data_IF_438447411605
#
_entry.id   IF_438447411605
#
_cell.length_a   1.000
_cell.length_b   1.000
_cell.length_c   1.000
_cell.angle_alpha   90.00
_cell.angle_beta   90.00
_cell.angle_gamma   90.00
#
_symmetry.space_group_name_H-M   'P 1'
#
loop_
_entity.id
_entity.type
_entity.pdbx_description
1 polymer ?
#
# COMPACT_ATOMS: atom_id res chain seq x y z
N UNK A 1 -9.11 -2.14 -19.80
CA UNK A 1 -8.87 -2.65 -18.60
C UNK A 1 -9.90 -1.64 -18.20
N UNK A 2 -11.29 -1.87 -17.76
CA UNK A 2 -12.57 -0.80 -16.99
C UNK A 2 -12.08 -0.30 -16.19
N UNK A 3 -12.14 1.32 -15.63
CA UNK A 3 -11.27 2.32 -15.35
C UNK A 3 -11.18 1.59 -13.44
N UNK A 4 -12.78 1.27 -13.51
CA UNK A 4 -13.18 0.42 -11.46
C UNK A 4 -12.11 -0.62 -11.23
N UNK A 5 -11.18 -1.51 -12.40
CA UNK A 5 -10.27 -2.40 -11.68
C UNK A 5 -8.80 -1.68 -11.43
N UNK A 6 -8.91 -0.68 -12.04
CA UNK A 6 -7.21 0.46 -11.26
C UNK A 6 -7.27 0.68 -9.89
N UNK A 7 -8.28 0.98 -9.33
CA UNK A 7 -8.67 1.33 -7.81
C UNK A 7 -8.15 -0.10 -7.05
N UNK A 8 -9.05 -1.05 -7.59
CA UNK A 8 -8.59 -2.33 -6.97
C UNK A 8 -7.16 -3.03 -7.03
N UNK A 9 -6.44 -2.94 -8.35
CA UNK A 9 -5.27 -3.42 -7.97
C UNK A 9 -4.70 -2.48 -7.28
N UNK A 10 -4.84 -0.98 -7.29
CA UNK A 10 -3.79 -0.12 -6.35
C UNK A 10 -4.03 -0.41 -5.00
N UNK A 11 -5.26 -0.71 -4.22
CA UNK A 11 -5.35 -1.45 -3.00
C UNK A 11 -4.54 -2.54 -2.92
N UNK A 12 -4.80 -3.57 -3.50
CA UNK A 12 -3.81 -4.78 -3.76
C UNK A 12 -2.32 -4.70 -3.66
N UNK A 13 -1.84 -3.59 -4.02
CA UNK A 13 -0.06 -3.10 -4.40
C UNK A 13 0.00 -2.16 -2.70
N UNK A 14 -0.85 -1.84 -2.61
CA UNK A 14 -0.38 -0.99 -1.12
C UNK A 14 -0.71 -2.02 -0.15
N UNK A 15 -1.88 -2.53 0.41
CA UNK A 15 -2.08 -3.48 1.20
C UNK A 15 -0.36 -4.86 1.47
N UNK A 16 -0.02 -5.19 -0.05
CA UNK A 16 1.06 -5.87 -0.41
C UNK A 16 2.19 -5.55 0.12
N UNK A 17 2.37 -4.02 0.38
CA UNK A 17 3.54 -3.36 0.67
C UNK A 17 4.56 -3.60 -0.20
N UNK A 18 4.04 -4.16 -1.44
CA UNK A 18 5.20 -4.75 -2.41
C UNK A 18 6.71 -3.45 -2.74
N UNK A 19 6.06 -2.21 -2.81
CA UNK A 19 6.69 -0.99 -2.44
C UNK A 19 6.33 0.00 -1.62
N UNK A 20 6.94 0.25 -0.28
CA UNK A 20 6.82 1.27 0.26
C UNK A 20 7.75 1.52 1.63
N UNK A 21 7.66 2.58 2.37
CA UNK A 21 8.41 2.94 3.50
C UNK A 21 8.16 2.04 5.03
N UNK A 22 9.09 1.60 5.24
CA UNK A 22 8.94 1.41 6.48
C UNK A 22 9.39 2.48 7.58
N UNK A 23 9.02 2.58 8.67
CA UNK A 23 8.89 3.60 9.90
C UNK A 23 9.66 2.78 10.90
N UNK A 24 10.75 2.55 11.69
CA UNK A 24 11.33 2.07 12.70
C UNK A 24 11.31 3.20 13.48
N UNK A 25 10.03 3.26 14.77
CA UNK A 25 10.14 4.24 15.85
C UNK A 25 11.15 3.67 17.22
N UNK A 26 12.48 4.08 17.65
CA UNK A 26 12.57 3.78 18.84
C UNK A 26 12.49 5.21 19.87
N UNK A 27 12.25 4.50 21.13
CA UNK A 27 11.57 5.40 22.42
C UNK A 27 11.36 4.77 23.40
N UNK A 28 11.08 5.05 24.69
CA UNK A 28 10.93 4.83 25.97
C UNK A 28 10.08 3.41 26.27
N UNK A 29 9.22 3.35 25.76
CA UNK A 29 7.52 2.94 25.83
C UNK A 29 7.56 2.34 24.12
N UNK A 30 7.18 0.89 23.68
CA UNK A 30 6.92 0.28 22.71
C UNK A 30 7.27 0.94 21.04
N UNK A 31 7.76 -0.41 20.36
CA UNK A 31 8.63 0.14 19.38
C UNK A 31 7.66 -0.27 18.06
N UNK A 32 6.58 0.45 18.26
CA UNK A 32 6.11 0.44 16.83
C UNK A 32 6.32 0.37 15.23
N UNK A 33 5.93 -0.27 14.59
CA UNK A 33 6.79 -0.15 13.22
C UNK A 33 5.45 -0.02 12.29
N UNK A 34 5.56 1.22 11.64
CA UNK A 34 4.73 1.75 10.77
C UNK A 34 5.14 1.90 9.42
N UNK A 35 4.18 1.74 8.07
CA UNK A 35 4.30 1.46 6.66
C UNK A 35 3.68 2.05 5.96
N UNK A 36 4.05 2.87 4.76
CA UNK A 36 4.00 3.86 4.24
C UNK A 36 3.63 3.44 2.65
N UNK A 37 3.15 4.11 1.73
CA UNK A 37 3.58 4.05 0.41
C UNK A 37 2.35 4.95 -0.53
N UNK A 38 3.06 6.45 -0.60
CA UNK A 38 4.12 6.78 0.18
C UNK A 38 3.43 7.69 1.28
N UNK A 39 2.38 7.17 1.65
CA UNK A 39 2.09 7.80 2.97
C UNK A 39 1.58 6.47 4.20
N UNK A 40 1.60 6.80 5.08
CA UNK A 40 1.56 6.24 6.41
C UNK A 40 0.23 5.39 6.25
N UNK A 41 0.13 3.59 6.12
CA UNK A 41 -1.21 3.45 6.03
C UNK A 41 -1.34 1.99 7.40
N UNK A 42 -0.24 1.76 7.62
CA UNK A 42 -0.62 0.39 8.39
C UNK A 42 0.89 0.62 9.23
N UNK A 43 0.48 -0.21 11.12
CA UNK A 43 1.14 -0.26 11.80
C UNK A 43 1.27 -1.77 12.33
N UNK A 44 2.16 -2.28 13.03
CA UNK A 44 2.06 -3.66 13.32
C UNK A 44 2.80 -2.83 15.16
N UNK A 45 1.34 -3.72 15.78
CA UNK A 45 1.87 -3.51 17.35
C UNK A 45 2.67 -5.05 17.53
N UNK A 46 3.95 -4.91 18.71
CA UNK A 46 4.49 -5.55 18.96
C UNK A 46 3.70 -6.35 20.46
N UNK A 47 2.30 -5.52 20.94
CA UNK A 47 2.29 -5.60 22.01
C UNK A 47 0.95 -7.07 22.06
N UNK A 48 -0.08 -6.47 20.81
CA UNK A 48 -1.07 -7.53 20.32
C UNK A 48 -0.75 -8.28 19.29
N UNK A 49 0.00 -9.84 19.54
CA UNK A 49 -0.34 -10.76 18.83
C UNK A 49 -0.22 -10.55 16.64
N UNK A 50 0.94 -9.67 16.33
CA UNK A 50 0.99 -9.66 14.99
C UNK A 50 -0.21 -9.06 14.42
N UNK A 51 -1.36 -8.57 15.33
CA UNK A 51 -2.12 -7.74 14.54
C UNK A 51 -1.79 -6.12 13.79
N UNK A 52 -2.32 -6.05 12.74
CA UNK A 52 -2.09 -4.63 11.95
C UNK A 52 -3.18 -3.75 12.18
N UNK A 53 -3.11 -2.57 12.60
CA UNK A 53 -3.81 -1.20 12.51
C UNK A 53 -3.60 -0.64 11.36
N UNK A 54 -4.73 0.08 10.89
CA UNK A 54 -4.70 0.38 9.57
C UNK A 54 -5.47 2.20 9.38
N UNK A 55 -4.90 3.03 8.90
CA UNK A 55 -5.60 4.41 8.19
C UNK A 55 -6.05 4.64 7.27
N UNK A 56 -7.62 4.70 7.72
CA UNK A 56 -8.57 4.83 6.75
C UNK A 56 -7.94 6.05 5.51
N UNK A 57 -7.58 7.03 6.25
CA UNK A 57 -7.14 8.33 5.19
C UNK A 57 -5.43 7.86 4.67
N UNK A 58 -4.63 7.36 5.08
CA UNK A 58 -3.32 6.74 4.66
C UNK A 58 -3.73 6.05 3.14
N UNK A 59 -4.61 4.80 3.55
CA UNK A 59 -4.91 3.83 2.81
C UNK A 59 -5.70 4.79 1.73
N UNK A 60 -6.61 5.32 2.07
CA UNK A 60 -7.43 6.01 0.62
C UNK A 60 -6.67 6.95 -0.21
N UNK A 61 -5.84 7.42 0.48
CA UNK A 61 -4.41 8.66 -0.66
C UNK A 61 -3.23 7.80 -1.19
N UNK A 62 -3.18 6.48 -0.79
CA UNK A 62 -2.28 5.70 -1.24
C UNK A 62 -3.01 5.41 -2.75
N UNK A 63 -4.44 4.54 -2.09
CA UNK A 63 -5.01 4.37 -3.23
C UNK A 63 -5.20 5.40 -4.78
N UNK A 64 -5.28 6.43 -4.16
CA UNK A 64 -5.25 7.19 -5.19
C UNK A 64 -4.47 8.02 -5.84
N UNK A 65 -3.17 7.60 -5.44
CA UNK A 65 -1.86 8.32 -5.69
C UNK A 65 -1.45 7.12 -6.87
N UNK A 66 -1.64 5.67 -6.32
CA UNK A 66 -1.05 4.72 -7.14
C UNK A 66 -2.46 4.44 -7.90
N UNK A 67 -3.42 4.87 -8.28
CA UNK A 67 -4.39 4.40 -9.12
C UNK A 67 -4.23 5.48 -10.44
N UNK A 68 -4.00 6.76 -10.27
CA UNK A 68 -2.85 7.78 -10.93
C UNK A 68 -2.39 7.12 -11.83
N UNK A 69 -1.17 6.65 -11.14
CA UNK A 69 -0.03 6.11 -12.00
C UNK A 69 -0.14 4.73 -12.21
N UNK A 70 -1.31 4.02 -11.64
CA UNK A 70 -1.69 2.92 -13.04
C UNK A 70 -2.26 3.23 -13.74
N UNK A 71 -2.83 4.69 -13.97
CA UNK A 71 -4.26 5.18 -15.00
C UNK A 71 -3.09 5.64 -16.28
N UNK A 72 -1.86 5.98 -15.82
CA UNK A 72 -0.65 6.65 -16.84
C UNK A 72 0.23 5.68 -17.36
N UNK A 73 0.48 4.14 -16.48
CA UNK A 73 1.13 3.27 -17.03
C UNK A 73 -0.39 2.69 -17.97
N UNK A 74 -1.13 2.53 -17.96
CA UNK A 74 -2.05 1.68 -18.59
C UNK A 74 -2.33 2.77 -19.79
N UNK A 75 -2.29 4.23 -19.78
CA UNK A 75 -2.56 4.56 -20.77
C UNK A 75 -1.54 4.96 -21.95
N UNK A 76 -0.14 4.68 -21.51
CA UNK A 76 0.73 4.57 -21.69
C UNK A 76 1.04 3.23 -23.35
N UNK A 77 0.43 2.17 -22.08
CA UNK A 77 0.72 0.78 -22.82
C UNK A 77 0.07 0.30 -23.81
N UNK A 78 -0.99 1.31 -23.25
CA UNK A 78 -2.59 1.06 -25.00
C UNK A 78 -2.59 1.63 -25.83
N UNK A 79 -1.19 2.78 -25.94
CA UNK A 79 -0.55 3.61 -26.83
C UNK A 79 0.50 2.83 -27.84
N UNK A 80 1.03 2.45 -27.05
CA UNK A 80 2.10 1.71 -27.55
C UNK A 80 2.11 0.25 -28.22
N UNK A 81 1.04 -0.13 -27.80
CA UNK A 81 0.28 -1.84 -28.42
C UNK A 81 0.32 -1.55 -29.50
N UNK A 82 -0.48 -0.79 -30.19
CA UNK A 82 -0.50 -0.66 -31.83
C UNK A 82 0.82 -0.60 -32.36
N UNK A 83 1.76 0.06 -31.85
CA UNK A 83 2.88 0.73 -32.82
C UNK A 83 3.93 -0.49 -32.76
N UNK A 84 3.33 -1.94 -32.23
CA UNK A 84 4.34 -3.05 -32.19
C UNK A 84 4.46 -3.74 -33.35
N UNK A 85 5.23 -4.51 -33.87
CA UNK A 85 4.87 -5.80 -34.94
C UNK A 85 4.35 -6.73 -34.43
N UNK A 86 4.01 -7.11 -33.18
CA UNK A 86 3.27 -8.26 -32.51
C UNK A 86 2.29 -7.60 -31.44
N UNK A 87 1.68 -6.78 -31.96
CA UNK A 87 0.54 -6.36 -30.66
C UNK A 87 -0.78 -6.74 -30.36
N UNK A 88 -1.01 -8.35 -31.24
CA UNK A 88 -1.57 -9.28 -30.98
C UNK A 88 -1.69 -10.05 -29.60
N UNK A 89 0.14 -10.75 -30.09
CA UNK A 89 0.59 -11.26 -28.19
C UNK A 89 0.87 -10.28 -27.50
N UNK A 90 1.03 -9.28 -27.72
CA UNK A 90 1.51 -8.12 -26.26
C UNK A 90 0.08 -7.39 -26.03
N UNK A 91 -0.85 -7.46 -26.33
CA UNK A 91 -2.05 -7.22 -25.77
C UNK A 91 -2.59 -8.61 -25.09
N UNK A 92 -2.85 -9.62 -25.36
CA UNK A 92 -2.95 -10.90 -24.88
C UNK A 92 -1.99 -10.87 -23.23
N UNK A 93 -0.21 -10.96 -23.56
CA UNK A 93 0.18 -11.03 -22.10
C UNK A 93 -0.21 -9.46 -21.77
N UNK A 94 -0.14 -8.32 -21.52
CA UNK A 94 -0.84 -7.65 -20.88
C UNK A 94 -1.67 -7.65 -20.35
N UNK A 95 -3.53 -8.37 -21.10
CA UNK A 95 -4.39 -9.23 -20.14
C UNK A 95 -4.24 -10.46 -19.55
N UNK A 96 -3.42 -11.04 -19.54
CA UNK A 96 -2.90 -11.85 -18.73
C UNK A 96 -2.12 -10.85 -17.46
N UNK A 97 -1.31 -10.69 -17.02
CA UNK A 97 -0.86 -9.67 -16.35
C UNK A 97 -1.76 -8.92 -15.39
N UNK A 98 -2.50 -8.36 -16.21
CA UNK A 98 -3.73 -7.43 -15.52
C UNK A 98 -4.37 -8.34 -14.28
N UNK A 99 -5.21 -10.09 -15.51
CA UNK A 99 -5.38 -10.95 -14.53
C UNK A 99 -4.68 -11.29 -12.90
N UNK A 100 -3.26 -11.35 -13.55
CA UNK A 100 -2.84 -11.90 -12.27
C UNK A 100 -2.60 -11.01 -11.21
N UNK A 101 -2.58 -9.40 -11.87
CA UNK A 101 -2.67 -8.55 -10.58
C UNK A 101 -3.78 -9.02 -9.64
N UNK A 102 -5.16 -8.91 -10.34
CA UNK A 102 -6.36 -9.10 -10.07
C UNK A 102 -6.18 -10.47 -8.81
N UNK A 103 -5.52 -11.45 -9.16
CA UNK A 103 -5.47 -12.25 -8.33
C UNK A 103 -4.76 -12.27 -7.07
N UNK A 104 -3.62 -11.72 -7.13
CA UNK A 104 -2.77 -11.32 -6.26
C UNK A 104 -3.16 -10.36 -5.01
N UNK A 105 -4.09 -9.14 -5.98
CA UNK A 105 -4.90 -8.34 -4.91
C UNK A 105 -5.92 -9.30 -4.40
N UNK A 106 -6.67 -9.69 -5.08
CA UNK A 106 -7.40 -10.38 -4.29
C UNK A 106 -7.12 -11.27 -2.93
N UNK A 107 -5.88 -11.95 -3.04
CA UNK A 107 -5.15 -12.67 -1.97
C UNK A 107 -4.52 -11.58 -0.95
N UNK A 108 -3.87 -10.52 -1.24
CA UNK A 108 -3.87 -9.51 -0.36
C UNK A 108 -4.80 -8.91 0.79
N UNK A 109 -5.66 -8.88 -0.01
CA UNK A 109 -6.80 -8.03 1.12
C UNK A 109 -7.68 -9.38 1.71
N UNK A 110 -7.34 -10.38 1.33
CA UNK A 110 -7.74 -11.74 2.31
C UNK A 110 -7.04 -11.67 3.21
N UNK A 111 -5.40 -12.06 3.09
CA UNK A 111 -4.69 -12.47 4.43
C UNK A 111 -4.90 -10.74 5.03
N UNK A 112 -4.76 -9.98 4.62
CA UNK A 112 -4.93 -8.25 5.65
C UNK A 112 -6.39 -8.34 6.05
N UNK A 113 -7.40 -9.11 5.46
CA UNK A 113 -8.34 -9.35 6.35
C UNK A 113 -8.92 -10.02 7.48
N UNK A 114 -7.42 -11.18 7.60
CA UNK A 114 -7.64 -12.05 8.77
C UNK A 114 -6.82 -11.49 9.42
N UNK A 115 -6.35 -10.40 9.15
CA UNK A 115 -5.05 -10.24 10.26
C UNK A 115 -5.19 -8.59 10.93
N UNK A 116 -6.46 -8.39 10.05
CA UNK A 116 -7.14 -6.91 10.80
C UNK A 116 -7.65 -6.97 12.25
N UNK A 117 -6.75 -6.20 13.14
CA UNK A 117 -7.90 -6.45 14.34
C UNK A 117 -8.30 -5.32 14.58
N UNK A 118 -9.19 -4.82 15.96
CA UNK A 118 -10.19 -3.77 15.99
C UNK A 118 -9.55 -2.30 15.94
N UNK A 119 -8.76 -1.81 14.65
CA UNK A 119 -7.86 -0.70 14.39
C UNK A 119 -8.97 0.05 13.77
N UNK A 120 -9.93 0.23 13.88
CA UNK A 120 -10.98 1.47 13.71
C UNK A 120 -11.62 1.86 15.11
N UNK A 121 -11.41 1.32 16.08
CA UNK A 121 -11.32 1.80 17.33
C UNK A 121 -11.05 3.22 17.50
N UNK A 122 -12.04 3.82 18.51
CA UNK A 122 -11.29 5.38 18.88
C UNK A 122 -10.05 5.82 19.09
N UNK A 123 -8.72 6.32 18.79
CA UNK A 123 -7.38 6.10 19.03
C UNK A 123 -6.65 5.66 18.46
N UNK A 124 -7.15 4.32 17.42
CA UNK A 124 -6.07 3.71 16.64
C UNK A 124 -6.39 3.89 14.90
N UNK A 125 -7.37 5.24 15.10
CA UNK A 125 -6.96 5.31 13.24
C UNK A 125 -6.06 7.08 13.32
N UNK A 126 -5.12 6.31 12.64
CA UNK A 126 -3.77 7.58 12.96
C UNK A 126 -3.63 8.17 11.63
N UNK A 127 -4.13 9.63 11.43
CA UNK A 127 -4.34 10.69 10.66
C UNK A 127 -3.16 11.73 10.98
N UNK A 128 -1.85 11.01 10.76
CA UNK A 128 -0.90 11.88 10.88
C UNK A 128 -0.03 12.38 9.21
N UNK A 129 -0.57 13.66 9.14
CA UNK A 129 0.43 14.48 8.09
C UNK A 129 1.70 14.66 8.58
N UNK A 130 2.43 14.87 9.51
CA UNK A 130 3.59 15.33 9.97
C UNK A 130 4.27 14.20 11.05
N UNK A 131 4.42 13.18 10.70
CA UNK A 131 5.12 11.63 11.41
C UNK A 131 6.90 12.36 12.29
N UNK A 132 6.71 13.33 11.98
CA UNK A 132 8.45 13.86 12.58
C UNK A 132 8.06 14.78 13.65
N UNK A 133 6.84 15.70 13.48
CA UNK A 133 6.23 16.31 14.84
C UNK A 133 5.30 15.46 15.55
N UNK A 134 4.47 14.42 15.55
CA UNK A 134 4.01 13.54 16.10
C UNK A 134 5.59 12.43 17.13
N UNK A 135 6.04 12.21 16.20
CA UNK A 135 7.22 11.03 16.71
C UNK A 135 7.92 12.34 17.95
N UNK A 136 8.74 13.49 17.76
CA UNK A 136 8.54 14.06 18.51
C UNK A 136 8.22 14.91 19.51
N UNK A 137 6.85 15.17 19.72
CA UNK A 137 5.79 14.95 20.92
C UNK A 137 5.82 13.88 21.29
N UNK A 138 5.91 12.64 21.05
CA UNK A 138 5.67 11.18 21.65
C UNK A 138 7.21 10.81 22.19
N UNK A 139 8.37 11.76 22.38
CA UNK A 139 9.97 11.34 22.53
C UNK A 139 10.31 10.50 21.68
N UNK A 140 10.11 9.49 20.58
CA UNK A 140 10.23 9.30 20.05
C UNK A 140 10.90 9.23 18.30
N UNK A 141 12.23 8.42 18.15
CA UNK A 141 12.62 8.91 16.85
C UNK A 141 12.56 7.88 16.14
N UNK A 142 11.78 7.88 15.09
CA UNK A 142 11.40 7.31 13.70
C UNK A 142 11.86 7.94 12.23
N UNK A 143 12.86 6.39 12.04
CA UNK A 143 13.90 6.21 10.70
C UNK A 143 13.18 5.48 9.62
N UNK A 144 12.81 6.18 8.29
CA UNK A 144 11.60 5.55 7.34
C UNK A 144 13.24 5.25 6.59
N UNK A 145 12.47 3.56 6.41
CA UNK A 145 13.80 2.86 5.22
C UNK A 145 12.37 2.52 3.79
N UNK A 146 13.16 2.97 2.55
CA UNK A 146 12.27 2.08 1.36
C UNK A 146 12.53 1.14 1.14
N UNK A 147 11.65 -0.13 1.30
CA UNK A 147 11.50 -0.99 1.22
C UNK A 147 10.81 -1.90 0.27
N UNK A 148 11.29 -2.85 0.05
CA UNK A 148 10.86 -3.70 -1.41
C UNK A 148 9.96 -5.06 -0.86
N UNK A 149 9.08 -5.68 -1.19
CA UNK A 149 8.65 -6.60 -0.38
C UNK A 149 8.30 -6.70 1.24
N UNK A 150 8.35 -5.68 1.79
CA UNK A 150 8.34 -5.64 2.74
C UNK A 150 9.46 -6.17 3.92
N UNK A 151 10.44 -6.05 3.64
CA UNK A 151 12.12 -6.60 4.20
C UNK A 151 12.81 -5.34 4.27
#
# INVERSE_FOLDING_TARGET
MKYVIIPYIALGLILSLAIGIKYNCAGQEMFPVYYGSPFVFKQKSLGSSMEYFYSISGLTINILVWSFVFFLINQAIQRLIPKLSKAKLIRTSYNIVIGLMIAFTTLNIVIDASMVGRGFDKGLNYWYWDTDKEAKDWGMTCEGEVTVFGK
#
